data_IF_624357414181
#
_entry.id   IF_624357414181
#
_cell.length_a   1.000
_cell.length_b   1.000
_cell.length_c   1.000
_cell.angle_alpha   90.00
_cell.angle_beta   90.00
_cell.angle_gamma   90.00
#
_symmetry.space_group_name_H-M   'P 1'
#
loop_
_entity.id
_entity.type
_entity.pdbx_description
1 polymer ?
#
# COMPACT_ATOMS: atom_id res chain seq x y z
N UNK A 1 -14.80 -11.10 -1.21
CA UNK A 1 -14.79 -12.50 -1.33
C UNK A 1 -13.97 -12.36 -2.94
N UNK A 2 -12.57 -12.83 -2.23
CA UNK A 2 -12.15 -14.53 -1.96
C UNK A 2 -12.69 -14.92 -0.72
N UNK A 3 -13.14 -15.44 -0.88
CA UNK A 3 -13.81 -16.95 0.33
C UNK A 3 -14.05 -18.00 -0.42
N UNK A 4 -13.25 -18.77 -0.50
CA UNK A 4 -14.05 -20.11 -1.13
C UNK A 4 -13.04 -21.04 -0.06
N UNK A 5 -13.67 -21.39 0.74
CA UNK A 5 -12.96 -22.43 1.84
C UNK A 5 -11.51 -22.37 2.80
N UNK A 6 -11.74 -21.72 3.51
CA UNK A 6 -10.46 -21.30 4.94
C UNK A 6 -10.00 -23.28 5.11
N UNK A 7 -9.05 -23.59 4.26
CA UNK A 7 -8.41 -24.44 4.33
C UNK A 7 -6.37 -23.96 4.30
N UNK A 8 -6.25 -22.98 5.06
CA UNK A 8 -4.72 -22.23 4.86
C UNK A 8 -3.92 -21.94 3.67
N UNK A 9 -4.93 -22.19 2.50
CA UNK A 9 -4.12 -21.64 1.00
C UNK A 9 -5.56 -21.37 0.51
N UNK A 10 -5.09 -19.58 0.66
CA UNK A 10 -5.91 -19.19 0.37
C UNK A 10 -5.77 -19.07 -1.06
N UNK A 11 -6.97 -19.26 -2.00
CA UNK A 11 -6.68 -20.00 -3.19
C UNK A 11 -6.80 -18.23 -4.13
N UNK A 12 -6.02 -17.87 -4.49
CA UNK A 12 -5.78 -16.27 -5.20
C UNK A 12 -5.77 -16.69 -6.60
N UNK A 13 -7.15 -16.69 -7.40
CA UNK A 13 -7.18 -16.56 -8.47
C UNK A 13 -7.14 -15.29 -9.04
N UNK A 14 -5.56 -14.69 -9.30
CA UNK A 14 -4.84 -13.86 -10.75
C UNK A 14 -4.83 -13.91 -11.52
N UNK A 15 -5.55 -13.46 -12.50
CA UNK A 15 -5.41 -13.82 -13.99
C UNK A 15 -4.27 -13.17 -14.74
N UNK A 16 -4.15 -13.44 -15.49
CA UNK A 16 -2.62 -12.81 -16.67
C UNK A 16 -3.46 -11.23 -16.95
N UNK A 17 -4.45 -11.15 -17.59
CA UNK A 17 -5.41 -10.06 -17.83
C UNK A 17 -4.76 -8.63 -16.78
N UNK A 18 -5.30 -9.27 -15.34
CA UNK A 18 -5.22 -8.54 -14.38
C UNK A 18 -4.22 -8.13 -14.06
N UNK A 19 -3.04 -9.04 -14.13
CA UNK A 19 -1.42 -8.89 -13.59
C UNK A 19 -1.07 -7.78 -15.36
N UNK A 20 -1.52 -8.17 -16.55
CA UNK A 20 -1.31 -7.57 -17.57
C UNK A 20 -1.86 -5.61 -17.30
N UNK A 21 -3.32 -5.70 -16.57
CA UNK A 21 -3.19 -4.38 -16.68
C UNK A 21 -2.97 -3.59 -15.18
N UNK A 22 -2.41 -4.19 -14.06
CA UNK A 22 -1.75 -3.75 -13.45
C UNK A 22 -0.21 -3.21 -13.95
N UNK A 23 0.48 -4.16 -14.49
CA UNK A 23 1.87 -3.86 -15.13
C UNK A 23 1.93 -2.88 -16.50
N UNK A 24 0.71 -2.67 -16.77
CA UNK A 24 0.61 -1.45 -18.07
C UNK A 24 -0.21 -0.01 -17.58
N UNK A 25 -0.63 0.01 -16.14
CA UNK A 25 -1.07 0.82 -15.40
C UNK A 25 0.50 1.38 -14.84
N UNK A 26 0.94 0.23 -14.12
CA UNK A 26 2.05 0.57 -13.05
C UNK A 26 3.15 1.58 -14.33
N UNK A 27 3.66 0.85 -15.65
CA UNK A 27 4.36 1.62 -16.67
C UNK A 27 4.08 3.15 -16.96
N UNK A 28 2.89 3.27 -16.69
CA UNK A 28 2.72 5.09 -16.87
C UNK A 28 2.67 5.44 -15.26
N UNK A 29 2.60 4.58 -14.37
CA UNK A 29 2.41 5.67 -12.94
C UNK A 29 3.89 5.72 -12.90
N UNK A 30 4.81 4.64 -12.86
CA UNK A 30 6.36 4.58 -12.43
C UNK A 30 7.09 5.93 -12.75
N UNK A 31 7.03 6.84 -14.27
CA UNK A 31 7.40 7.63 -14.78
C UNK A 31 7.54 8.97 -13.76
N UNK A 32 6.46 9.07 -12.71
CA UNK A 32 6.49 10.77 -12.11
C UNK A 32 5.64 9.34 -10.33
N UNK A 33 6.19 8.33 -10.13
CA UNK A 33 5.27 7.45 -9.10
C UNK A 33 5.88 8.09 -7.61
N UNK A 34 6.85 9.00 -7.40
CA UNK A 34 7.17 9.85 -6.45
C UNK A 34 6.04 11.09 -6.09
N UNK A 35 5.29 11.58 -6.93
CA UNK A 35 4.92 12.45 -7.12
C UNK A 35 3.55 12.30 -7.31
N UNK A 36 2.67 10.89 -7.70
CA UNK A 36 1.34 10.29 -7.76
C UNK A 36 1.43 9.82 -6.30
N UNK A 37 2.28 9.09 -5.64
CA UNK A 37 2.10 8.33 -4.99
C UNK A 37 1.88 9.16 -3.56
N UNK A 38 2.41 10.51 -3.49
CA UNK A 38 2.32 11.53 -2.77
C UNK A 38 0.66 11.88 -3.18
N UNK A 39 0.46 12.46 -4.30
CA UNK A 39 -0.77 12.88 -4.57
C UNK A 39 -1.74 11.89 -3.74
N UNK A 40 -1.79 10.91 -4.19
CA UNK A 40 -2.39 9.66 -3.40
C UNK A 40 -2.96 9.64 -1.81
N UNK A 41 -1.65 9.88 -1.31
CA UNK A 41 -1.65 10.20 0.33
C UNK A 41 -2.33 11.42 0.67
N UNK A 42 -2.02 12.76 -0.28
CA UNK A 42 -2.94 13.83 -0.09
C UNK A 42 -4.06 13.74 0.23
N UNK A 43 -5.11 12.82 -0.84
CA UNK A 43 -6.18 12.30 -1.07
C UNK A 43 -6.78 11.95 -0.49
N UNK A 44 -5.89 10.69 0.39
CA UNK A 44 -6.07 10.14 1.87
C UNK A 44 -6.60 10.60 2.83
N UNK A 45 -5.89 12.36 2.82
CA UNK A 45 -5.81 12.35 4.08
C UNK A 45 -6.87 13.36 3.80
N UNK A 46 -7.50 14.09 3.03
CA UNK A 46 -8.74 14.55 2.61
C UNK A 46 -10.07 14.16 2.72
N UNK A 47 -9.96 13.11 2.38
CA UNK A 47 -11.10 11.64 2.85
C UNK A 47 -11.25 12.02 4.39
N UNK A 48 -9.98 11.56 4.93
CA UNK A 48 -10.20 10.81 6.28
C UNK A 48 -8.72 11.47 6.27
N UNK A 49 -8.99 12.78 7.31
CA UNK A 49 -8.28 13.47 8.20
C UNK A 49 -7.36 13.24 9.17
N UNK A 50 -8.00 12.44 10.15
CA UNK A 50 -7.54 11.39 11.03
C UNK A 50 -6.80 10.61 10.86
N UNK A 51 -6.53 9.70 9.28
CA UNK A 51 -5.13 9.30 9.16
C UNK A 51 -4.26 9.96 9.12
N UNK A 52 -3.99 11.17 8.80
CA UNK A 52 -2.86 11.84 8.55
C UNK A 52 -1.91 12.10 10.22
N UNK A 53 -3.14 11.56 11.68
CA UNK A 53 -2.47 11.83 12.40
C UNK A 53 -1.84 10.57 12.98
N UNK A 54 -1.93 9.40 12.13
CA UNK A 54 -1.29 8.30 12.80
C UNK A 54 0.20 8.15 12.31
N UNK A 55 1.17 9.51 11.75
CA UNK A 55 2.09 9.38 11.21
C UNK A 55 2.84 10.01 12.44
N UNK A 56 3.50 9.99 12.85
CA UNK A 56 4.07 10.65 14.10
C UNK A 56 4.64 11.90 13.56
N UNK A 57 5.62 11.80 12.43
CA UNK A 57 6.38 13.10 11.67
C UNK A 57 5.50 14.01 11.26
N UNK A 58 3.72 14.01 11.16
CA UNK A 58 3.32 14.48 10.44
C UNK A 58 2.78 15.83 12.18
N UNK A 59 2.49 15.26 12.70
CA UNK A 59 1.63 15.93 14.20
C UNK A 59 2.31 17.15 14.79
N UNK A 60 2.90 17.50 14.60
CA UNK A 60 3.77 18.65 15.10
C UNK A 60 5.04 19.38 13.99
N UNK A 61 4.95 18.92 12.87
CA UNK A 61 5.65 18.84 11.90
C UNK A 61 4.91 20.53 10.94
N UNK A 62 6.04 21.61 10.67
CA UNK A 62 6.17 22.99 9.89
C UNK A 62 6.22 22.67 8.62
N UNK A 63 6.41 21.21 8.23
CA UNK A 63 6.66 21.46 6.84
C UNK A 63 5.47 20.74 6.61
N UNK A 64 5.05 21.59 5.20
CA UNK A 64 3.96 21.12 4.15
C UNK A 64 3.86 19.74 3.57
N UNK A 65 2.53 19.37 3.90
CA UNK A 65 2.58 17.86 3.62
C UNK A 65 3.16 17.20 2.15
N UNK A 66 3.13 17.79 1.13
CA UNK A 66 3.40 17.88 -0.05
C UNK A 66 4.66 17.76 -0.16
N UNK A 67 5.89 18.70 1.10
CA UNK A 67 7.19 18.40 1.05
C UNK A 67 7.81 17.66 2.42
N UNK A 68 6.91 16.89 2.58
CA UNK A 68 7.37 16.28 3.29
C UNK A 68 8.15 14.63 3.37
N UNK A 69 9.02 14.47 3.16
CA UNK A 69 10.24 13.33 2.53
C UNK A 69 10.09 11.93 3.14
N UNK A 70 9.44 11.99 4.56
CA UNK A 70 9.41 11.01 5.12
C UNK A 70 7.56 10.55 5.02
N UNK A 71 6.68 10.85 4.44
CA UNK A 71 5.59 10.54 4.04
C UNK A 71 5.23 10.45 2.41
N UNK A 72 6.77 11.27 1.47
CA UNK A 72 6.90 11.01 0.11
C UNK A 72 7.18 9.43 0.19
N UNK A 73 8.45 8.96 0.83
CA UNK A 73 9.15 7.13 0.85
C UNK A 73 7.82 6.19 1.14
N UNK A 74 6.94 6.57 2.26
CA UNK A 74 5.96 5.87 3.06
C UNK A 74 4.92 5.36 1.54
N UNK A 75 4.70 6.67 0.78
CA UNK A 75 3.98 6.63 -0.02
C UNK A 75 4.45 5.66 -0.96
N UNK A 76 5.90 6.21 -1.82
CA UNK A 76 6.24 5.19 -2.99
C UNK A 76 6.25 3.54 -2.73
N UNK A 77 6.37 3.50 -0.81
CA UNK A 77 6.75 2.22 -0.65
C UNK A 77 5.04 1.18 -0.85
N UNK A 78 4.07 1.92 -0.62
CA UNK A 78 2.81 1.51 -0.63
C UNK A 78 2.48 0.93 -1.94
N UNK A 79 2.54 2.55 -3.03
CA UNK A 79 2.37 2.33 -4.12
C UNK A 79 3.47 0.95 -4.88
N UNK A 80 4.66 1.13 -4.38
CA UNK A 80 5.46 -0.24 -5.15
C UNK A 80 5.02 -1.13 -4.49
N UNK A 81 4.95 -1.60 -3.63
CA UNK A 81 4.93 -2.99 -2.67
C UNK A 81 3.49 -3.57 -3.59
N UNK A 82 2.14 -2.42 -3.70
CA UNK A 82 1.32 -3.37 -4.36
C UNK A 82 1.47 -4.00 -5.35
N UNK A 83 2.27 -3.36 -6.28
CA UNK A 83 2.27 -3.41 -7.72
C UNK A 83 3.07 -4.67 -7.18
N UNK A 84 4.22 -4.89 -6.94
CA UNK A 84 4.76 -6.24 -6.92
C UNK A 84 3.89 -7.51 -5.82
N UNK A 85 2.93 -7.40 -5.32
CA UNK A 85 2.20 -7.89 -4.83
C UNK A 85 1.56 -8.56 -6.18
N UNK A 86 0.40 -7.95 -6.87
CA UNK A 86 0.14 -8.48 -8.25
C UNK A 86 0.86 -9.51 -9.27
N UNK A 87 2.10 -8.81 -9.06
CA UNK A 87 3.30 -9.96 -9.87
C UNK A 87 3.28 -11.55 -9.07
N UNK A 88 3.56 -11.34 -7.87
CA UNK A 88 3.88 -11.92 -6.67
C UNK A 88 1.94 -13.23 -6.87
N UNK A 89 1.38 -12.36 -6.91
CA UNK A 89 -0.32 -13.26 -6.64
C UNK A 89 -0.41 -14.41 -8.19
N UNK A 90 0.22 -13.60 -9.58
CA UNK A 90 0.07 -14.17 -10.42
C UNK A 90 1.39 -15.47 -10.78
N UNK A 91 2.57 -15.12 -10.21
CA UNK A 91 3.49 -16.14 -10.64
C UNK A 91 3.54 -17.63 -9.47
N UNK A 92 2.96 -16.81 -8.27
CA UNK A 92 3.23 -17.95 -7.35
C UNK A 92 1.93 -18.18 -6.34
N UNK A 93 0.66 -17.48 -6.51
CA UNK A 93 -0.87 -17.64 -6.11
C UNK A 93 -0.56 -17.30 -4.67
N UNK A 94 0.53 -16.09 -3.85
CA UNK A 94 0.28 -16.10 -3.07
C UNK A 94 1.64 -14.73 -3.20
N UNK A 95 1.10 -13.70 -2.41
CA UNK A 95 2.38 -12.73 -1.44
C UNK A 95 3.63 -13.33 -0.90
N UNK A 96 4.76 -13.13 -1.59
CA UNK A 96 6.01 -13.65 -1.43
C UNK A 96 6.65 -12.88 -0.79
N UNK A 97 6.61 -11.70 0.00
CA UNK A 97 7.69 -10.72 0.66
C UNK A 97 8.09 -11.72 1.43
N UNK A 98 9.13 -11.09 2.31
CA UNK A 98 9.83 -11.72 3.49
C UNK A 98 9.49 -12.07 4.27
N UNK A 99 9.50 -13.03 5.26
CA UNK A 99 8.38 -13.14 6.15
C UNK A 99 8.76 -12.08 7.69
N UNK A 100 10.05 -11.85 7.82
CA UNK A 100 10.66 -10.84 8.60
C UNK A 100 10.24 -9.51 8.19
N UNK A 101 9.64 -8.93 7.02
CA UNK A 101 9.08 -8.05 6.48
C UNK A 101 8.08 -7.83 6.95
N UNK A 102 6.75 -8.74 6.78
CA UNK A 102 5.79 -9.28 6.44
C UNK A 102 5.35 -8.74 8.26
N UNK A 103 6.23 -9.76 9.11
CA UNK A 103 6.22 -9.13 10.61
C UNK A 103 6.09 -7.83 10.80
N UNK A 104 7.60 -7.36 10.28
CA UNK A 104 7.66 -6.05 10.61
C UNK A 104 7.05 -4.53 10.06
N UNK A 105 6.30 -5.14 8.94
CA UNK A 105 5.07 -4.26 8.34
C UNK A 105 4.10 -4.53 9.58
N UNK A 106 3.38 -5.51 9.95
CA UNK A 106 2.50 -5.87 10.89
C UNK A 106 2.36 -5.20 12.35
N UNK A 107 3.54 -5.32 12.56
CA UNK A 107 3.90 -4.95 13.80
C UNK A 107 3.95 -3.50 13.77
N UNK A 108 4.68 -2.65 12.92
CA UNK A 108 4.39 -1.28 12.85
C UNK A 108 2.87 -0.65 12.63
N UNK A 109 2.11 -1.72 11.59
CA UNK A 109 0.60 -0.61 11.67
C UNK A 109 -0.13 -0.86 13.08
N UNK A 110 0.33 -2.14 13.56
CA UNK A 110 -0.28 -2.44 14.77
C UNK A 110 -0.13 -1.28 15.65
N UNK A 111 1.01 -1.41 15.93
CA UNK A 111 1.72 -0.09 16.71
C UNK A 111 1.07 1.29 16.36
N UNK A 112 0.80 1.54 15.46
CA UNK A 112 0.62 3.08 15.07
C UNK A 112 -1.03 2.84 15.31
N UNK A 113 -1.68 2.20 15.74
CA UNK A 113 -3.33 1.59 15.48
C UNK A 113 -4.54 1.43 14.12
N UNK A 114 -3.58 0.89 13.12
CA UNK A 114 -4.02 0.88 11.59
C UNK A 114 -4.74 -0.73 11.67
N UNK A 115 -6.22 0.45 11.42
CA UNK A 115 -7.44 -1.39 11.32
C UNK A 115 -7.80 -1.06 9.85
N UNK A 116 -9.05 -1.89 9.81
CA UNK A 116 -9.73 -1.78 8.50
C UNK A 116 -10.30 -0.98 7.87
N UNK A 117 -10.98 0.39 8.02
CA UNK A 117 -11.34 1.36 7.52
C UNK A 117 -9.68 2.27 7.03
N UNK A 118 -9.43 2.16 7.80
CA UNK A 118 -7.34 3.07 7.22
C UNK A 118 -6.95 2.00 6.02
N UNK A 119 -7.40 0.36 5.96
CA UNK A 119 -6.93 0.06 4.45
C UNK A 119 -7.47 0.42 3.60
N UNK A 120 -9.14 0.49 3.71
CA UNK A 120 -10.07 0.35 2.76
C UNK A 120 -9.96 2.06 2.00
N UNK A 121 -9.59 2.88 2.68
CA UNK A 121 -9.50 4.27 2.23
C UNK A 121 -7.92 4.63 1.20
N UNK A 122 -7.54 3.25 1.49
CA UNK A 122 -6.21 3.43 0.21
C UNK A 122 -6.31 2.85 -0.97
#
# INVERSE_FOLDING_TARGET
MALVEDNNAVAVSFSEEQEALVLKSWAILKKDSANIALRFFLKIFEVAPSASQMFSFLRNSDVPLEKNPKLKTHAMSVFVMTCEAAAQLRKAGKVTVRDTTLKRLGATHLKYGVGDAHFEVQ
#
